data_IF_287791470570
#
_entry.id   IF_287791470570
#
_cell.length_a   1.000
_cell.length_b   1.000
_cell.length_c   1.000
_cell.angle_alpha   90.00
_cell.angle_beta   90.00
_cell.angle_gamma   90.00
#
_symmetry.space_group_name_H-M   'P 1'
#
loop_
_entity.id
_entity.type
_entity.pdbx_description
1 polymer ?
#
# COMPACT_ATOMS: atom_id res chain seq x y z
N UNK A 1 16.69 2.51 15.14
CA UNK A 1 16.81 2.15 13.58
C UNK A 1 18.15 1.84 13.36
N UNK A 2 19.34 2.41 13.74
CA UNK A 2 20.99 2.15 13.28
C UNK A 2 21.41 0.63 13.45
N UNK A 3 20.76 -0.45 14.92
CA UNK A 3 20.86 -1.37 15.62
C UNK A 3 20.86 -2.25 14.30
N UNK A 4 19.04 -2.20 13.51
CA UNK A 4 18.93 -3.52 12.47
C UNK A 4 19.94 -3.41 11.42
N UNK A 5 20.56 -2.39 11.05
CA UNK A 5 21.21 -1.93 9.66
C UNK A 5 22.65 -2.72 9.74
N UNK A 6 23.17 -2.48 10.70
CA UNK A 6 24.36 -2.80 11.39
C UNK A 6 24.92 -4.58 11.01
N UNK A 7 23.41 -5.35 10.98
CA UNK A 7 23.74 -6.70 11.37
C UNK A 7 24.08 -6.97 9.42
N UNK A 8 23.45 -6.10 8.86
CA UNK A 8 24.00 -6.40 7.27
C UNK A 8 25.27 -6.46 6.77
N UNK A 9 25.79 -7.24 6.24
CA UNK A 9 26.84 -7.58 5.60
C UNK A 9 27.32 -7.02 4.13
N UNK A 10 26.19 -6.85 3.43
CA UNK A 10 25.98 -6.24 2.31
C UNK A 10 25.09 -5.08 1.77
N UNK A 11 25.69 -4.66 0.84
CA UNK A 11 24.75 -3.27 1.05
C UNK A 11 23.21 -3.91 -0.28
N UNK A 12 23.15 -4.90 -0.86
CA UNK A 12 21.93 -5.14 -1.19
C UNK A 12 21.00 -5.71 0.43
N UNK A 13 21.41 -6.11 0.80
CA UNK A 13 20.52 -6.19 2.81
C UNK A 13 20.38 -5.24 3.33
N UNK A 14 21.29 -3.98 3.52
CA UNK A 14 20.96 -2.86 3.83
C UNK A 14 20.26 -2.02 3.19
N UNK A 15 20.30 -1.74 2.01
CA UNK A 15 18.64 -1.25 0.73
C UNK A 15 17.38 -2.38 1.09
N UNK A 16 17.34 -3.46 0.91
CA UNK A 16 16.49 -4.47 1.66
C UNK A 16 15.47 -3.91 2.79
N UNK A 17 16.60 -3.79 3.47
CA UNK A 17 16.05 -3.37 5.09
C UNK A 17 15.38 -1.91 4.96
N UNK A 18 16.62 -0.83 3.91
CA UNK A 18 15.60 0.22 4.22
C UNK A 18 14.43 0.62 3.77
N UNK A 19 13.97 -0.16 2.35
CA UNK A 19 13.33 -0.51 1.66
C UNK A 19 11.84 -0.95 2.48
N UNK A 20 12.05 -1.69 3.56
CA UNK A 20 11.21 -2.60 4.15
C UNK A 20 10.70 -1.48 5.36
N UNK A 21 11.80 -0.70 5.69
CA UNK A 21 11.32 0.53 7.10
C UNK A 21 10.56 1.52 6.27
N UNK A 22 11.26 1.82 5.15
CA UNK A 22 10.04 2.94 4.37
C UNK A 22 8.81 2.74 3.77
N UNK A 23 8.61 1.40 3.38
CA UNK A 23 7.58 1.19 2.58
C UNK A 23 6.58 0.23 3.58
N UNK A 24 7.04 -0.14 4.64
CA UNK A 24 6.54 -0.86 5.62
C UNK A 24 6.59 -2.75 4.95
N UNK A 25 6.86 -3.44 6.34
CA UNK A 25 7.02 -4.56 6.51
C UNK A 25 6.13 -5.22 5.48
N UNK A 26 6.05 -6.74 4.71
CA UNK A 26 5.06 -7.30 4.19
C UNK A 26 3.53 -7.54 4.79
N UNK A 27 3.99 -7.38 6.35
CA UNK A 27 3.15 -7.22 6.66
C UNK A 27 1.63 -6.15 6.69
N UNK A 28 2.34 -4.73 6.75
CA UNK A 28 2.20 -3.74 6.38
C UNK A 28 1.46 -3.65 4.89
N UNK A 29 2.34 -4.53 3.68
CA UNK A 29 1.42 -4.77 2.59
C UNK A 29 0.29 -5.40 2.69
N UNK A 30 0.39 -6.64 3.46
CA UNK A 30 -1.10 -7.03 3.29
C UNK A 30 -2.25 -6.26 4.40
N UNK A 31 -1.37 -5.75 5.27
CA UNK A 31 -2.67 -5.06 5.88
C UNK A 31 -3.39 -4.11 4.84
N UNK A 32 -2.56 -3.29 4.11
CA UNK A 32 -2.59 -2.06 3.26
C UNK A 32 -3.66 -2.94 2.26
N UNK A 33 -3.58 -4.25 1.96
CA UNK A 33 -4.26 -4.71 0.76
C UNK A 33 -5.99 -4.75 1.71
N UNK A 34 -5.96 -5.22 2.66
CA UNK A 34 -6.79 -5.50 2.97
C UNK A 34 -7.66 -4.29 3.69
N UNK A 35 -7.30 -3.31 3.99
CA UNK A 35 -7.31 -1.86 4.21
C UNK A 35 -8.08 -1.11 2.81
N UNK A 36 -7.49 -0.97 1.29
CA UNK A 36 -7.92 -0.86 0.76
C UNK A 36 -9.39 -1.75 0.31
N UNK A 37 -9.34 -3.01 0.28
CA UNK A 37 -9.91 -3.94 -0.11
C UNK A 37 -11.85 -3.63 0.53
N UNK A 38 -11.49 -3.13 1.98
CA UNK A 38 -12.27 -2.39 2.87
C UNK A 38 -12.91 -1.26 2.45
N UNK A 39 -12.09 -0.83 1.79
CA UNK A 39 -12.53 0.59 1.45
C UNK A 39 -13.33 0.88 0.40
N UNK A 40 -12.87 -0.30 -0.66
CA UNK A 40 -13.77 -0.70 -1.88
C UNK A 40 -14.81 -1.08 -1.79
N UNK A 41 -15.05 -1.90 -0.53
CA UNK A 41 -16.81 -2.57 -0.01
C UNK A 41 -17.30 -1.81 -0.03
N UNK A 42 -16.71 -0.76 1.15
CA UNK A 42 -17.73 0.47 2.08
C UNK A 42 -17.99 2.02 0.55
N UNK A 43 -17.02 1.71 0.13
CA UNK A 43 -17.73 3.15 -0.80
C UNK A 43 -18.85 3.17 -1.22
N UNK A 44 -19.17 4.14 -1.06
CA UNK A 44 -20.44 4.66 -1.75
C UNK A 44 -20.68 6.39 -1.97
N UNK A 45 -21.82 6.57 -2.47
CA UNK A 45 -21.80 7.91 -2.79
C UNK A 45 -22.19 8.48 -1.25
N UNK A 46 -21.76 9.71 -1.38
CA UNK A 46 -22.09 10.63 -0.21
C UNK A 46 -23.38 11.46 -0.59
N UNK A 47 -24.18 11.77 0.55
CA UNK A 47 -25.13 12.81 -0.04
C UNK A 47 -24.53 13.77 -0.43
N UNK A 48 -25.19 14.52 -1.10
CA UNK A 48 -24.82 16.28 -2.23
C UNK A 48 -23.21 15.93 -2.89
N UNK A 49 -22.64 14.52 -3.30
CA UNK A 49 -21.69 14.35 -4.39
C UNK A 49 -22.43 14.45 -5.40
N UNK A 50 -21.48 14.76 -6.37
CA UNK A 50 -21.59 14.66 -8.14
C UNK A 50 -21.59 13.24 -8.55
N UNK A 51 -21.72 12.61 -9.32
CA UNK A 51 -21.11 11.49 -10.31
C UNK A 51 -19.84 11.73 -10.28
N UNK A 52 -19.26 12.80 -10.55
CA UNK A 52 -18.30 12.78 -11.19
C UNK A 52 -16.81 12.76 -10.22
N UNK A 53 -17.44 13.59 -9.10
CA UNK A 53 -16.71 13.40 -8.03
C UNK A 53 -16.73 11.81 -7.12
N UNK A 54 -17.74 11.47 -6.95
CA UNK A 54 -17.80 9.63 -7.01
C UNK A 54 -16.67 9.29 -8.11
N UNK A 55 -16.85 9.17 -8.97
CA UNK A 55 -15.98 8.29 -9.89
C UNK A 55 -14.43 8.88 -9.40
N UNK A 56 -14.05 9.94 -9.41
CA UNK A 56 -12.65 10.36 -9.11
C UNK A 56 -12.32 9.56 -7.78
N UNK A 57 -13.15 9.30 -6.60
CA UNK A 57 -12.90 9.16 -5.46
C UNK A 57 -12.43 7.15 -5.77
N UNK A 58 -13.86 6.83 -6.43
CA UNK A 58 -13.91 5.65 -6.65
C UNK A 58 -12.33 4.83 -7.32
N UNK A 59 -12.23 5.70 -8.87
CA UNK A 59 -10.65 5.40 -9.47
C UNK A 59 -9.54 5.21 -8.88
N UNK A 60 -9.45 6.80 -7.74
CA UNK A 60 -8.36 6.36 -6.44
C UNK A 60 -8.44 4.85 -5.54
N UNK A 61 -9.64 4.58 -5.45
CA UNK A 61 -9.24 3.62 -4.61
C UNK A 61 -8.78 2.13 -5.83
N UNK A 62 -9.63 1.92 -6.80
CA UNK A 62 -9.08 0.85 -7.50
C UNK A 62 -7.42 1.02 -8.22
N UNK A 63 -6.97 2.47 -8.36
CA UNK A 63 -5.71 1.95 -8.64
C UNK A 63 -4.68 1.64 -7.49
N UNK A 64 -5.12 2.19 -5.89
CA UNK A 64 -4.33 1.56 -4.72
C UNK A 64 -4.66 0.21 -4.72
N UNK A 65 -6.19 -0.46 -5.07
CA UNK A 65 -6.07 -2.16 -5.73
C UNK A 65 -5.36 -2.64 -6.24
N UNK A 66 -4.82 -2.14 -7.07
CA UNK A 66 -4.55 -2.29 -8.34
C UNK A 66 -2.85 -2.21 -7.95
N UNK A 67 -2.36 -1.31 -7.12
CA UNK A 67 -0.86 -1.44 -6.71
C UNK A 67 -0.33 -2.21 -6.23
N UNK A 68 -1.13 -2.59 -5.15
CA UNK A 68 -1.24 -3.30 -4.06
C UNK A 68 -1.54 -4.86 -4.26
N UNK A 69 -2.49 -5.05 -5.17
CA UNK A 69 -2.82 -6.81 -5.50
C UNK A 69 -2.17 -7.15 -6.71
N UNK A 70 -0.59 -6.01 -7.51
CA UNK A 70 0.90 -6.59 -8.08
C UNK A 70 1.14 -7.22 -6.96
N UNK A 71 1.17 -8.77 -6.80
CA UNK A 71 2.01 -8.99 -6.31
C UNK A 71 3.75 -9.08 -6.85
N UNK A 72 4.44 -8.55 -6.61
CA UNK A 72 5.93 -8.37 -6.71
C UNK A 72 6.28 -9.66 -6.37
N UNK A 73 6.44 -10.77 -7.47
CA UNK A 73 6.54 -12.18 -7.72
C UNK A 73 7.72 -11.52 -8.06
N UNK A 74 9.08 -11.31 -7.09
CA UNK A 74 10.56 -11.32 -7.21
C UNK A 74 11.03 -12.49 -7.23
#
# INVERSE_FOLDING_TARGET
MFSKIMTCATAKEIWERLTQICEGNDETKKNNLTVAQQKYESIKMREGETMAEFDERFSVVVIELKILGKEYIN
#
